data_IF_488292734725
#
_entry.id   IF_488292734725
#
_cell.length_a   1.000
_cell.length_b   1.000
_cell.length_c   1.000
_cell.angle_alpha   90.00
_cell.angle_beta   90.00
_cell.angle_gamma   90.00
#
_symmetry.space_group_name_H-M   'P 1'
#
loop_
_entity.id
_entity.type
_entity.pdbx_description
1 polymer ?
#
# COMPACT_ATOMS: atom_id res chain seq x y z
N UNK A 1 -5.80 -4.19 -28.19
CA UNK A 1 -4.64 -3.78 -28.34
C UNK A 1 -3.23 -5.23 -27.66
N UNK A 2 -2.22 -4.85 -27.88
CA UNK A 2 -1.35 -5.87 -27.32
C UNK A 2 -1.38 -6.11 -25.81
N UNK A 3 -0.87 -7.31 -25.52
CA UNK A 3 -0.46 -7.66 -23.97
C UNK A 3 0.33 -7.01 -22.91
N UNK A 4 1.10 -6.31 -24.19
CA UNK A 4 2.57 -5.65 -23.29
C UNK A 4 1.56 -4.40 -23.02
N UNK A 5 1.09 -4.06 -24.32
CA UNK A 5 0.86 -2.44 -23.81
C UNK A 5 -0.33 -2.55 -22.79
N UNK A 6 -1.70 -3.42 -22.70
CA UNK A 6 -2.02 -3.78 -21.77
C UNK A 6 -1.66 -4.00 -20.09
N UNK A 7 -0.61 -4.77 -20.06
CA UNK A 7 -0.11 -4.73 -18.97
C UNK A 7 1.25 -3.00 -18.40
N UNK A 8 1.08 -2.46 -19.51
CA UNK A 8 2.02 -1.49 -19.31
C UNK A 8 1.10 -0.38 -18.76
N UNK A 9 -0.52 -0.21 -19.10
CA UNK A 9 -1.41 1.00 -18.46
C UNK A 9 -1.69 0.22 -17.55
N UNK A 10 -2.54 -1.05 -17.20
CA UNK A 10 -2.19 -1.96 -15.58
C UNK A 10 -1.24 -1.55 -14.61
N UNK A 11 0.07 -1.46 -14.97
CA UNK A 11 1.25 -1.57 -14.51
C UNK A 11 1.06 0.45 -13.96
N UNK A 12 0.98 1.37 -14.97
CA UNK A 12 0.75 2.31 -14.70
C UNK A 12 -0.27 2.58 -13.32
N UNK A 13 -1.28 1.97 -13.79
CA UNK A 13 -2.39 1.97 -12.77
C UNK A 13 -2.02 1.55 -11.05
N UNK A 14 -1.46 0.29 -11.39
CA UNK A 14 -0.70 -0.32 -9.96
C UNK A 14 0.11 1.49 -9.11
N UNK A 15 1.15 1.75 -9.69
CA UNK A 15 2.14 2.61 -9.91
C UNK A 15 1.53 3.51 -9.28
N UNK A 16 0.19 4.15 -10.09
CA UNK A 16 -0.41 5.57 -9.43
C UNK A 16 -1.23 5.55 -8.19
N UNK A 17 -1.61 3.98 -8.20
CA UNK A 17 -2.45 3.93 -6.71
C UNK A 17 -1.66 3.46 -5.42
N UNK A 18 -1.07 2.50 -5.86
CA UNK A 18 -0.19 2.08 -4.01
C UNK A 18 0.27 2.55 -3.39
N UNK A 19 0.54 4.04 -3.59
CA UNK A 19 1.03 5.15 -2.39
C UNK A 19 0.31 5.74 -2.35
N UNK A 20 -0.74 6.50 -3.46
CA UNK A 20 -1.88 7.43 -2.97
C UNK A 20 -2.93 6.67 -2.44
N UNK A 21 -3.37 7.80 -1.56
CA UNK A 21 -4.46 6.72 -0.35
C UNK A 21 -5.79 6.16 -0.80
N UNK A 22 -5.84 5.54 -2.34
CA UNK A 22 -7.18 5.18 -2.90
C UNK A 22 -7.02 3.93 -3.25
N UNK A 23 -6.97 2.78 -2.62
CA UNK A 23 -6.89 1.40 -2.61
C UNK A 23 -6.50 1.41 -4.04
N UNK A 24 -5.08 0.73 -4.21
CA UNK A 24 -4.80 -0.12 -5.83
C UNK A 24 -5.51 -1.37 -6.31
N UNK A 25 -6.07 -2.15 -5.06
CA UNK A 25 -6.02 -3.38 -5.46
C UNK A 25 -7.40 -3.25 -5.89
N UNK A 26 -8.49 -1.74 -5.97
CA UNK A 26 -9.51 -1.83 -5.90
C UNK A 26 -9.82 -1.56 -7.43
N UNK A 27 -8.82 -0.47 -7.72
CA UNK A 27 -8.96 0.22 -9.25
C UNK A 27 -7.91 -1.08 -9.78
N UNK A 28 -7.18 -1.44 -9.66
CA UNK A 28 -6.76 -3.18 -10.37
C UNK A 28 -7.34 -3.94 -10.80
N UNK A 29 -8.19 -4.26 -10.24
CA UNK A 29 -9.42 -5.92 -10.29
C UNK A 29 -10.54 -5.26 -11.44
N UNK A 30 -10.72 -3.74 -11.09
CA UNK A 30 -11.64 -3.02 -11.75
C UNK A 30 -11.65 -2.91 -13.25
N UNK A 31 -10.11 -1.95 -13.64
CA UNK A 31 -9.71 -1.98 -14.52
C UNK A 31 -8.77 -3.15 -15.53
N UNK A 32 -9.19 -4.50 -14.70
CA UNK A 32 -8.18 -5.57 -15.46
C UNK A 32 -9.80 -6.17 -15.74
N UNK A 33 -11.05 -5.89 -15.56
CA UNK A 33 -11.94 -6.64 -15.80
C UNK A 33 -12.74 -5.88 -17.14
N UNK A 34 -12.08 -4.65 -17.35
CA UNK A 34 -12.04 -3.94 -18.90
C UNK A 34 -11.06 -4.35 -19.86
N UNK A 35 -9.99 -4.98 -19.39
CA UNK A 35 -9.12 -5.80 -20.11
C UNK A 35 -8.78 -6.81 -20.49
N UNK A 36 -10.07 -7.77 -20.04
CA UNK A 36 -10.44 -9.30 -20.42
C UNK A 36 -9.94 -10.02 -19.10
N UNK A 37 -10.57 -11.33 -19.52
CA UNK A 37 -10.91 -12.49 -18.64
C UNK A 37 -9.43 -12.58 -18.29
N UNK A 38 -8.26 -13.03 -19.39
CA UNK A 38 -7.05 -13.70 -18.61
C UNK A 38 -6.62 -12.29 -18.18
N UNK A 39 -6.79 -11.49 -17.78
CA UNK A 39 -5.92 -10.34 -16.61
C UNK A 39 -6.78 -10.37 -15.55
N UNK A 40 -8.09 -10.70 -15.12
CA UNK A 40 -9.21 -10.68 -13.93
C UNK A 40 -8.58 -12.33 -12.81
N UNK A 41 -7.95 -11.47 -11.90
CA UNK A 41 -7.58 -12.52 -11.48
C UNK A 41 -6.08 -13.49 -11.35
N UNK A 42 -5.43 -12.47 -12.19
CA UNK A 42 -4.07 -12.85 -12.65
C UNK A 42 -2.91 -12.93 -11.57
N UNK A 43 -3.14 -13.65 -10.25
CA UNK A 43 -2.06 -13.22 -9.16
C UNK A 43 -1.03 -13.36 -9.61
N UNK A 44 -0.08 -14.01 -10.90
CA UNK A 44 1.42 -13.51 -10.79
C UNK A 44 1.50 -12.28 -11.87
N UNK A 45 0.70 -11.51 -12.47
CA UNK A 45 0.84 -10.25 -12.67
C UNK A 45 0.59 -9.31 -11.76
N UNK A 46 -0.44 -9.77 -10.61
CA UNK A 46 -0.95 -8.48 -9.37
C UNK A 46 0.20 -8.70 -9.01
N UNK A 47 1.08 -9.85 -8.35
CA UNK A 47 2.37 -9.50 -7.34
C UNK A 47 3.51 -8.90 -8.48
N UNK A 48 3.66 -9.25 -9.85
CA UNK A 48 4.74 -8.76 -10.66
C UNK A 48 4.41 -6.90 -10.51
N UNK A 49 3.48 -6.36 -10.71
CA UNK A 49 3.29 -5.02 -10.39
C UNK A 49 3.50 -4.02 -9.16
N UNK A 50 3.06 -5.74 -7.85
CA UNK A 50 3.52 -4.96 -6.27
C UNK A 50 4.95 -5.13 -5.99
N UNK A 51 5.48 -6.28 -7.03
CA UNK A 51 7.35 -6.22 -7.25
C UNK A 51 7.80 -5.17 -7.37
N UNK A 52 7.45 -4.15 -8.71
CA UNK A 52 7.87 -3.03 -8.83
C UNK A 52 7.27 -2.13 -8.29
N UNK A 53 6.04 -1.57 -8.09
CA UNK A 53 6.21 -0.61 -6.63
C UNK A 53 6.98 -0.80 -5.19
N UNK A 54 7.12 -2.20 -4.83
CA UNK A 54 8.30 -2.01 -3.89
C UNK A 54 9.42 -1.91 -4.00
N UNK A 55 10.07 -2.29 -5.52
CA UNK A 55 11.64 -1.33 -5.81
C UNK A 55 11.33 -0.06 -5.65
N UNK A 56 10.25 1.02 -6.41
CA UNK A 56 10.17 2.09 -6.01
C UNK A 56 10.24 2.33 -4.58
N UNK A 57 9.48 2.37 -3.54
CA UNK A 57 9.77 2.31 -2.43
C UNK A 57 11.18 2.01 -1.76
N UNK A 58 12.17 1.04 -2.25
CA UNK A 58 13.70 0.88 -2.14
C UNK A 58 14.43 1.57 -2.03
N UNK A 59 13.94 2.02 -3.81
CA UNK A 59 15.16 3.14 -4.71
C UNK A 59 14.78 4.55 -3.31
N UNK A 60 13.34 5.02 -3.89
CA UNK A 60 12.85 6.20 -3.25
C UNK A 60 13.23 5.92 -1.60
N UNK A 61 13.51 5.31 -0.79
CA UNK A 61 14.22 5.31 0.84
C UNK A 61 15.41 5.02 0.37
N UNK A 62 16.03 4.79 -0.18
CA UNK A 62 17.46 3.74 -0.04
C UNK A 62 18.31 4.78 0.84
N UNK A 63 18.03 5.82 1.26
CA UNK A 63 19.30 6.83 2.32
C UNK A 63 18.82 5.96 3.52
N UNK A 64 17.53 5.99 4.04
CA UNK A 64 16.75 5.74 4.80
C UNK A 64 16.79 4.29 5.67
N UNK A 65 16.81 3.61 4.54
CA UNK A 65 16.70 1.87 4.65
C UNK A 65 18.18 1.82 4.94
N UNK A 66 19.01 1.98 4.17
CA UNK A 66 20.64 2.32 4.33
C UNK A 66 20.79 2.89 6.11
N UNK A 67 20.26 3.85 6.09
CA UNK A 67 20.61 4.43 7.37
C UNK A 67 19.80 3.10 8.60
N UNK A 68 18.56 3.10 8.53
CA UNK A 68 18.19 1.56 9.57
C UNK A 68 18.78 0.31 9.50
N UNK A 69 19.30 -0.25 8.23
CA UNK A 69 20.27 -1.24 8.42
C UNK A 69 22.10 -0.97 8.85
N UNK A 70 22.38 0.56 8.79
CA UNK A 70 23.96 0.57 9.65
C UNK A 70 23.19 0.69 11.35
N UNK A 71 22.11 1.16 11.61
CA UNK A 71 21.56 1.63 12.69
C UNK A 71 21.33 0.49 13.56
N UNK A 72 21.36 -0.77 13.07
CA UNK A 72 21.54 -2.64 13.88
C UNK A 72 22.53 -2.71 13.85
N UNK A 73 23.52 -2.11 13.26
CA UNK A 73 25.25 -2.89 13.10
C UNK A 73 25.29 -2.61 14.68
N UNK A 74 26.58 -3.76 15.12
CA UNK A 74 26.97 -3.16 16.34
C UNK A 74 28.35 -1.91 16.26
N UNK A 75 28.67 -1.58 15.34
CA UNK A 75 29.77 -0.29 15.32
C UNK A 75 28.99 0.62 15.13
N UNK A 76 28.21 0.83 14.83
CA UNK A 76 26.75 1.91 14.24
C UNK A 76 25.50 2.09 14.72
N UNK A 77 25.36 1.44 15.80
CA UNK A 77 24.31 1.08 16.69
C UNK A 77 23.75 2.02 17.22
N UNK A 78 22.36 2.09 16.30
CA UNK A 78 21.09 3.77 17.05
C UNK A 78 19.88 3.18 17.50
N UNK A 79 20.21 3.47 18.80
CA UNK A 79 18.74 3.06 19.53
C UNK A 79 17.50 3.65 18.82
N UNK A 80 17.38 4.48 18.01
CA UNK A 80 16.41 5.01 17.20
C UNK A 80 15.84 4.17 16.21
N UNK A 81 17.16 4.15 15.54
CA UNK A 81 17.14 3.02 14.22
C UNK A 81 16.86 1.41 14.86
N UNK A 82 17.05 1.23 15.42
CA UNK A 82 16.49 -0.30 16.40
C UNK A 82 15.02 -0.23 16.27
N UNK A 83 14.66 0.54 17.33
CA UNK A 83 13.31 0.79 17.37
C UNK A 83 12.58 0.99 16.01
N UNK A 84 12.92 1.47 15.17
CA UNK A 84 11.97 1.61 13.84
C UNK A 84 12.23 -0.07 13.33
N UNK A 85 13.07 -0.48 13.01
CA UNK A 85 13.23 -1.80 12.60
C UNK A 85 12.52 -2.83 13.83
N UNK A 86 12.51 -3.12 14.72
CA UNK A 86 12.15 -3.83 15.23
C UNK A 86 10.14 -3.36 15.40
N UNK A 87 10.30 -1.97 15.35
CA UNK A 87 9.00 -1.77 15.02
C UNK A 87 7.98 -2.23 13.54
N UNK A 88 8.91 -2.40 12.81
CA UNK A 88 8.80 -2.47 10.98
C UNK A 88 8.40 -3.92 10.87
N UNK A 89 9.29 -5.46 11.94
CA UNK A 89 9.26 -6.39 12.25
C UNK A 89 7.81 -6.90 12.68
N UNK A 90 7.85 -6.50 13.70
CA UNK A 90 6.25 -6.32 14.49
C UNK A 90 5.17 -5.74 13.86
N UNK A 91 5.23 -5.10 12.94
CA UNK A 91 3.98 -3.99 12.12
C UNK A 91 3.77 -5.44 11.32
N UNK A 92 5.03 -5.71 10.31
CA UNK A 92 4.37 -7.14 9.36
C UNK A 92 4.15 -8.36 10.26
N UNK A 93 4.49 -8.56 10.82
CA UNK A 93 4.40 -9.59 12.08
C UNK A 93 2.85 -10.02 12.49
N UNK A 94 1.70 -8.81 13.01
CA UNK A 94 0.65 -8.58 13.18
C UNK A 94 0.03 -8.19 11.80
N UNK A 95 0.67 -8.23 11.03
CA UNK A 95 -0.07 -7.87 9.64
C UNK A 95 -0.33 -9.02 8.81
N UNK A 96 0.92 -9.88 9.04
CA UNK A 96 0.56 -11.16 8.47
C UNK A 96 0.30 -12.17 9.57
N UNK A 97 -0.18 -12.42 10.62
CA UNK A 97 -1.04 -13.44 11.34
C UNK A 97 -2.53 -12.58 11.07
N UNK A 98 -2.77 -11.52 11.05
CA UNK A 98 -4.01 -10.63 10.40
C UNK A 98 -4.54 -11.74 9.29
N UNK A 99 -3.66 -11.74 7.95
CA UNK A 99 -3.67 -11.96 6.65
C UNK A 99 -3.80 -13.62 6.60
N UNK A 100 -2.82 -14.52 7.15
CA UNK A 100 -3.02 -16.23 7.61
C UNK A 100 -4.23 -16.18 8.19
N UNK A 101 -4.80 -15.96 9.48
CA UNK A 101 -5.73 -16.33 9.79
C UNK A 101 -6.91 -15.89 9.11
N UNK A 102 -7.13 -15.15 8.46
CA UNK A 102 -8.47 -14.25 7.85
C UNK A 102 -8.42 -14.65 6.43
N UNK A 103 -7.37 -15.23 5.68
CA UNK A 103 -6.75 -15.73 4.11
C UNK A 103 -8.36 -15.64 3.34
N UNK A 104 -9.42 -16.78 3.92
CA UNK A 104 -10.35 -17.17 2.70
C UNK A 104 -11.55 -16.15 2.77
N UNK A 105 -11.51 -15.75 3.89
CA UNK A 105 -12.39 -14.66 4.06
C UNK A 105 -12.18 -13.14 3.08
N UNK A 106 -11.01 -13.10 3.29
CA UNK A 106 -10.16 -11.97 2.36
C UNK A 106 -10.53 -11.96 1.21
N UNK A 107 -10.71 -13.62 0.18
CA UNK A 107 -10.37 -13.72 -0.94
C UNK A 107 -11.79 -13.82 -0.79
N UNK A 108 -12.75 -14.18 -0.59
CA UNK A 108 -14.59 -13.98 -0.12
C UNK A 108 -14.48 -12.69 -0.69
N UNK A 109 -14.19 -11.71 -0.17
CA UNK A 109 -14.44 -10.26 -0.11
C UNK A 109 -14.32 -9.61 -1.50
N UNK A 110 -13.32 -9.98 -1.99
CA UNK A 110 -12.69 -9.58 -3.28
C UNK A 110 -13.60 -10.10 -4.41
N UNK A 111 -14.81 -10.47 -4.59
CA UNK A 111 -15.95 -11.25 -5.25
C UNK A 111 -16.98 -10.03 -4.51
N UNK A 112 -17.26 -9.30 -3.56
CA UNK A 112 -18.11 -8.56 -2.95
C UNK A 112 -17.83 -6.88 -4.17
N UNK A 113 -18.00 -6.64 -4.65
CA UNK A 113 -18.38 -5.30 -5.61
C UNK A 113 -18.87 -4.30 -4.64
N UNK A 114 -19.72 -4.23 -3.86
CA UNK A 114 -20.29 -3.48 -2.92
C UNK A 114 -19.58 -3.36 -1.71
N UNK A 115 -18.86 -3.86 -1.26
CA UNK A 115 -18.25 -4.23 -0.15
C UNK A 115 -16.94 -3.45 -0.60
N UNK A 116 -16.36 -3.68 -1.59
CA UNK A 116 -15.33 -2.88 -2.17
C UNK A 116 -15.39 -0.99 -2.28
N UNK A 117 -16.55 -1.10 -2.78
CA UNK A 117 -17.13 0.75 -2.77
C UNK A 117 -17.44 1.19 -1.75
N UNK A 118 -18.07 0.60 -0.85
CA UNK A 118 -17.99 1.09 0.71
C UNK A 118 -16.72 0.84 1.77
N UNK A 119 -16.21 0.03 1.76
CA UNK A 119 -14.75 0.45 1.74
C UNK A 119 -13.66 1.41 1.42
N UNK A 120 -13.89 1.71 -0.10
CA UNK A 120 -13.19 2.63 -0.86
C UNK A 120 -13.45 4.27 -0.31
N UNK A 121 -14.94 4.34 0.08
CA UNK A 121 -15.59 5.66 1.07
C UNK A 121 -14.80 5.38 2.67
N UNK A 122 -14.61 4.30 3.18
CA UNK A 122 -14.43 4.01 4.35
C UNK A 122 -12.60 4.60 4.44
N UNK A 123 -11.97 4.39 3.20
CA UNK A 123 -10.85 4.84 3.13
C UNK A 123 -10.59 6.45 2.85
N UNK A 124 -11.69 6.98 2.36
CA UNK A 124 -11.58 8.58 2.25
C UNK A 124 -11.85 9.14 3.19
N UNK A 125 -12.78 8.20 4.18
CA UNK A 125 -12.97 9.02 5.96
C UNK A 125 -11.72 9.04 6.73
N UNK A 126 -10.81 7.77 6.60
CA UNK A 126 -9.29 7.30 7.30
C UNK A 126 -8.47 8.89 6.37
N UNK A 127 -8.46 9.35 5.63
CA UNK A 127 -8.17 10.42 5.09
C UNK A 127 -8.03 11.67 5.32
N UNK A 128 -9.39 11.93 5.19
CA UNK A 128 -9.77 13.15 5.75
C UNK A 128 -9.65 12.90 7.28
N UNK A 129 -10.01 12.09 7.88
CA UNK A 129 -9.34 12.66 8.96
C UNK A 129 -7.83 12.48 9.74
N UNK A 130 -7.07 12.28 9.02
CA UNK A 130 -5.25 12.37 8.76
C UNK A 130 -5.10 13.71 8.36
N UNK A 131 -6.14 14.49 7.30
CA UNK A 131 -6.30 15.88 7.55
C UNK A 131 -6.29 16.98 8.40
N UNK A 132 -7.77 16.51 9.07
CA UNK A 132 -7.96 16.96 10.00
C UNK A 132 -7.22 16.72 11.30
N UNK A 133 -5.64 15.95 11.38
CA UNK A 133 -5.28 15.75 12.38
C UNK A 133 -4.19 15.86 11.74
N UNK A 134 -3.49 16.06 11.25
CA UNK A 134 -2.19 16.35 10.44
C UNK A 134 -1.51 17.60 11.17
N UNK A 135 -0.23 16.83 11.85
CA UNK A 135 0.47 17.85 13.00
C UNK A 135 2.01 17.73 12.39
N UNK A 136 2.40 19.14 12.04
CA UNK A 136 4.01 19.45 11.64
C UNK A 136 4.97 18.75 12.47
N UNK A 137 4.25 18.97 14.10
CA UNK A 137 5.26 19.01 15.07
C UNK A 137 4.88 17.81 15.97
N UNK A 138 4.65 16.61 15.14
CA UNK A 138 4.27 15.56 15.74
C UNK A 138 5.74 14.76 16.03
N UNK A 139 6.14 13.24 16.89
CA UNK A 139 6.94 13.04 17.28
C UNK A 139 7.62 11.93 15.77
N UNK A 140 8.79 12.80 15.30
CA UNK A 140 9.22 11.81 14.57
C UNK A 140 10.52 10.72 14.95
N UNK A 141 10.52 9.26 14.39
CA UNK A 141 11.84 8.72 14.57
C UNK A 141 11.73 7.54 16.02
N UNK A 142 10.65 8.02 16.47
CA UNK A 142 10.13 6.94 17.46
C UNK A 142 8.78 6.40 17.13
N UNK A 143 9.12 4.97 17.47
CA UNK A 143 7.91 3.85 17.25
C UNK A 143 7.91 2.99 18.76
N UNK A 144 6.87 3.45 19.30
CA UNK A 144 6.29 2.64 20.38
C UNK A 144 5.63 1.15 19.97
N UNK A 145 6.13 0.24 20.90
CA UNK A 145 5.14 -1.51 20.46
C UNK A 145 3.83 -1.10 20.39
N UNK A 146 3.24 -0.36 20.88
CA UNK A 146 2.13 -0.45 20.91
C UNK A 146 1.69 0.35 19.14
N UNK A 147 2.47 1.55 19.19
CA UNK A 147 2.30 1.78 17.67
C UNK A 147 2.59 1.03 16.63
N UNK A 148 3.62 0.20 16.38
CA UNK A 148 3.66 -0.64 15.44
C UNK A 148 2.63 -1.71 15.42
N UNK A 149 2.15 -2.62 16.67
CA UNK A 149 1.17 -3.24 16.88
C UNK A 149 -0.22 -2.45 16.37
N UNK A 150 -0.58 -1.67 16.42
CA UNK A 150 -1.89 -0.79 15.71
C UNK A 150 -1.61 -0.51 14.68
N UNK A 151 -0.27 -0.10 14.09
CA UNK A 151 -0.67 0.08 12.64
C UNK A 151 0.01 -1.52 12.21
N UNK A 152 0.09 -2.51 12.59
CA UNK A 152 0.07 -3.57 11.73
C UNK A 152 -1.36 -3.88 11.67
N UNK A 153 -1.96 -3.88 12.49
CA UNK A 153 -3.36 -4.14 12.62
C UNK A 153 -4.31 -3.41 11.80
N UNK A 154 -4.06 -1.98 11.35
CA UNK A 154 -4.43 -1.02 10.58
C UNK A 154 -3.85 -1.64 8.68
N UNK A 155 -2.76 -2.10 9.28
CA UNK A 155 -2.58 -2.76 7.80
C UNK A 155 -3.17 -4.18 7.33
N UNK A 156 -3.00 -4.90 8.81
CA UNK A 156 -3.91 -6.02 8.17
C UNK A 156 -5.29 -6.23 8.08
N UNK A 157 -5.94 -4.77 8.09
CA UNK A 157 -7.27 -4.42 8.27
C UNK A 157 -7.46 -4.33 6.20
N UNK A 158 -6.10 -3.76 6.22
CA UNK A 158 -6.27 -3.26 4.87
C UNK A 158 -6.40 -4.15 3.51
N UNK A 159 -5.59 -5.57 4.01
CA UNK A 159 -6.05 -6.55 2.99
C UNK A 159 -7.31 -6.50 2.40
N UNK A 160 -8.76 -6.31 3.30
CA UNK A 160 -9.88 -6.50 2.64
C UNK A 160 -9.85 -5.34 1.42
N UNK A 161 -10.11 -5.50 0.37
CA UNK A 161 -9.93 -4.87 -0.91
C UNK A 161 -11.36 -3.30 -1.03
N UNK A 162 -10.62 -2.44 -1.84
CA UNK A 162 -11.13 -1.61 -1.41
C UNK A 162 -10.65 -0.14 -0.36
N UNK A 163 -9.97 -1.06 0.83
CA UNK A 163 -9.68 -0.47 1.74
C UNK A 163 -7.82 0.12 1.65
N UNK A 164 -7.17 1.46 1.50
CA UNK A 164 -5.86 1.61 0.92
C UNK A 164 -5.43 1.09 2.12
N UNK A 165 -4.69 0.49 2.16
CA UNK A 165 -2.84 0.32 3.26
C UNK A 165 -2.33 1.41 3.40
N UNK A 166 -1.94 2.24 2.11
CA UNK A 166 -0.93 3.61 2.78
C UNK A 166 -1.88 4.61 3.41
N UNK A 167 -3.14 4.89 3.38
CA UNK A 167 -4.56 5.61 3.67
C UNK A 167 -4.31 5.23 5.38
N UNK A 168 -4.63 3.88 5.58
CA UNK A 168 -4.77 2.92 6.96
C UNK A 168 -3.63 3.21 7.66
N UNK A 169 -2.97 3.22 7.18
CA UNK A 169 -1.29 2.79 8.03
C UNK A 169 -0.72 4.38 8.65
N UNK A 170 -0.78 4.85 7.49
CA UNK A 170 -0.62 6.99 7.66
C UNK A 170 -1.82 7.36 8.68
N UNK A 171 -2.99 6.97 8.58
CA UNK A 171 -3.96 7.26 9.56
C UNK A 171 -3.68 7.10 10.74
N UNK A 172 -3.36 5.39 11.04
CA UNK A 172 -2.79 4.80 11.93
C UNK A 172 -1.71 5.51 13.00
N UNK A 173 -0.84 6.00 12.12
CA UNK A 173 0.68 6.64 12.72
C UNK A 173 0.13 8.30 13.48
N UNK A 174 -0.76 8.98 12.24
CA UNK A 174 -0.55 10.41 12.91
C UNK A 174 -1.82 10.17 13.77
N UNK A 175 -3.16 9.58 13.64
CA UNK A 175 -3.47 9.66 15.17
C UNK A 175 -3.04 9.01 16.75
N UNK A 176 -2.31 8.05 16.75
CA UNK A 176 -0.92 7.93 17.73
C UNK A 176 -0.10 9.22 17.88
N UNK A 177 0.01 9.72 17.39
CA UNK A 177 0.56 11.36 17.50
C UNK A 177 2.25 11.79 16.62
N UNK A 178 2.02 10.68 15.76
CA UNK A 178 3.64 10.88 14.79
C UNK A 178 3.64 12.10 13.83
N UNK A 179 4.33 12.17 13.60
CA UNK A 179 4.34 13.82 12.65
C UNK A 179 3.99 12.81 11.35
N UNK A 180 3.73 13.29 10.53
CA UNK A 180 2.62 12.99 9.47
C UNK A 180 3.42 12.57 8.27
N UNK A 181 4.69 13.27 7.64
CA UNK A 181 5.90 12.58 7.01
C UNK A 181 6.63 11.47 7.67
N UNK A 182 6.96 11.63 8.54
CA UNK A 182 7.08 10.28 9.48
C UNK A 182 6.36 9.33 9.89
N UNK A 183 5.33 9.30 9.77
CA UNK A 183 4.13 8.18 9.50
C UNK A 183 3.89 7.52 8.09
N UNK A 184 3.85 8.39 7.26
CA UNK A 184 4.14 7.88 6.17
C UNK A 184 4.86 7.28 5.59
N UNK A 185 6.62 8.25 5.70
CA UNK A 185 7.91 6.86 6.12
C UNK A 185 7.76 5.49 6.25
N UNK A 186 7.19 6.19 7.32
CA UNK A 186 7.08 4.15 8.65
C UNK A 186 6.43 3.59 8.02
N UNK A 187 4.82 3.54 7.63
CA UNK A 187 3.92 3.54 6.57
C UNK A 187 4.49 1.99 5.08
N UNK A 188 5.62 3.06 4.66
CA UNK A 188 6.13 2.91 3.38
C UNK A 188 7.20 2.15 3.27
N UNK A 189 8.29 2.01 4.87
CA UNK A 189 9.26 1.07 5.05
C UNK A 189 8.42 -0.36 5.38
N UNK A 190 7.17 -0.36 6.08
CA UNK A 190 6.40 -1.56 6.51
C UNK A 190 5.57 -2.60 5.21
N UNK A 191 5.63 -1.42 4.28
CA UNK A 191 4.50 -2.46 3.16
C UNK A 191 6.41 -3.05 2.75
N UNK A 192 7.30 -2.79 2.51
CA UNK A 192 8.33 -3.27 1.84
C UNK A 192 8.77 -4.95 2.22
N UNK A 193 8.20 -5.12 3.71
CA UNK A 193 8.54 -6.50 4.21
C UNK A 193 7.32 -7.41 3.97
N UNK A 194 5.77 -6.38 4.41
CA UNK A 194 4.47 -6.56 3.83
C UNK A 194 4.36 -7.53 2.56
N UNK A 195 4.92 -6.63 1.68
CA UNK A 195 4.63 -6.98 0.42
C UNK A 195 5.38 -8.30 0.00
N UNK A 196 6.38 -8.08 0.37
CA UNK A 196 7.20 -9.27 -0.10
C UNK A 196 7.00 -10.72 0.37
N UNK A 197 6.57 -10.79 2.18
CA UNK A 197 6.31 -11.59 2.47
C UNK A 197 4.83 -11.96 1.82
N UNK A 198 3.64 -11.28 1.45
CA UNK A 198 2.84 -11.88 0.65
C UNK A 198 3.11 -12.04 -0.74
N UNK A 199 4.27 -11.70 -1.31
CA UNK A 199 4.32 -12.12 -2.97
C UNK A 199 5.18 -13.79 -2.84
N UNK A 200 5.87 -13.65 -1.61
CA UNK A 200 6.99 -14.47 -1.80
C UNK A 200 6.02 -15.66 -1.27
N UNK A 201 4.53 -15.85 -0.62
CA UNK A 201 3.21 -16.56 -0.49
C UNK A 201 2.77 -17.36 -1.66
N UNK A 202 2.43 -16.32 -2.45
CA UNK A 202 1.52 -16.09 -3.28
C UNK A 202 2.48 -16.97 -4.75
N UNK A 203 3.95 -16.58 -4.66
CA UNK A 203 4.90 -17.15 -5.61
C UNK A 203 4.96 -18.54 -5.31
N UNK A 204 5.33 -19.28 -4.03
CA UNK A 204 5.59 -20.25 -3.62
C UNK A 204 3.90 -21.32 -4.08
N UNK A 205 3.35 -20.73 -4.27
CA UNK A 205 1.93 -21.45 -4.73
C UNK A 205 1.57 -21.94 -6.31
N UNK A 206 2.46 -20.69 -6.81
CA UNK A 206 1.85 -20.88 -8.66
C UNK A 206 3.43 -21.52 -8.88
N UNK A 207 4.51 -21.27 -8.82
CA UNK A 207 5.72 -22.16 -9.11
C UNK A 207 5.77 -21.52 -10.65
N UNK A 208 5.77 -20.65 -11.04
CA UNK A 208 5.45 -19.60 -12.50
C UNK A 208 6.71 -18.96 -12.59
N UNK A 209 7.26 -18.31 -13.92
CA UNK A 209 8.32 -17.64 -14.88
C UNK A 209 7.15 -16.66 -15.33
N UNK A 210 7.58 -15.81 -14.80
CA UNK A 210 7.44 -13.99 -15.71
C UNK A 210 7.24 -14.12 -16.87
N UNK A 211 6.05 -13.91 -17.60
CA UNK A 211 6.23 -13.72 -18.41
C UNK A 211 6.56 -12.40 -19.28
N UNK A 212 6.93 -11.66 -20.44
CA UNK A 212 7.22 -10.53 -20.55
C UNK A 212 6.00 -9.88 -20.32
N UNK A 213 5.00 -9.71 -20.47
CA UNK A 213 4.07 -8.59 -19.81
C UNK A 213 3.85 -8.54 -18.76
N UNK A 214 4.12 -9.70 -17.85
CA UNK A 214 4.37 -9.18 -16.05
C UNK A 214 5.91 -8.36 -15.92
N UNK A 215 6.41 -8.41 -16.40
CA UNK A 215 8.09 -7.83 -16.56
C UNK A 215 7.66 -6.32 -17.11
N UNK A 216 6.99 -5.86 -18.11
CA UNK A 216 6.20 -4.95 -18.80
C UNK A 216 5.58 -4.19 -17.31
N UNK A 217 5.06 -4.52 -16.82
CA UNK A 217 3.73 -3.98 -16.26
C UNK A 217 4.53 -3.77 -14.76
N UNK A 218 5.42 -5.10 -14.34
CA UNK A 218 6.44 -4.17 -13.19
C UNK A 218 7.06 -3.28 -13.56
N UNK A 219 7.63 -3.03 -14.72
CA UNK A 219 8.60 -1.82 -15.04
C UNK A 219 8.18 -0.36 -14.94
N UNK A 220 6.47 -0.20 -15.45
CA UNK A 220 5.46 0.50 -15.98
C UNK A 220 5.37 1.10 -14.22
N UNK A 221 4.52 -0.16 -13.41
CA UNK A 221 4.45 0.04 -11.82
C UNK A 221 5.54 0.55 -10.99
N UNK A 222 6.76 0.56 -11.51
CA UNK A 222 7.94 1.17 -10.52
C UNK A 222 8.25 2.55 -11.27
N UNK A 223 8.07 2.88 -12.25
CA UNK A 223 8.95 3.73 -12.76
C UNK A 223 7.83 5.15 -12.51
N UNK A 224 6.01 4.39 -12.38
CA UNK A 224 5.15 5.57 -12.27
C UNK A 224 5.17 5.30 -10.79
N UNK A 225 5.70 4.83 -10.00
CA UNK A 225 5.41 4.18 -8.63
C UNK A 225 6.53 5.51 -7.69
N UNK A 226 7.78 5.61 -8.30
CA UNK A 226 8.63 6.99 -8.07
C UNK A 226 7.97 8.34 -8.12
N UNK A 227 7.01 8.66 -9.35
CA UNK A 227 6.47 9.97 -9.64
C UNK A 227 5.33 9.90 -8.20
N UNK A 228 4.51 9.07 -7.89
CA UNK A 228 3.37 8.93 -6.88
C UNK A 228 4.10 9.13 -5.55
N UNK A 229 5.22 8.62 -5.39
CA UNK A 229 5.59 8.89 -4.19
C UNK A 229 6.11 10.28 -3.97
N UNK A 230 6.32 10.93 -5.20
CA UNK A 230 6.83 12.47 -5.04
C UNK A 230 5.58 13.18 -4.68
N UNK A 231 4.25 13.03 -5.90
CA UNK A 231 3.25 13.41 -5.61
C UNK A 231 2.02 13.21 -3.82
N UNK A 232 2.68 11.89 -3.48
CA UNK A 232 2.19 12.00 -2.20
C UNK A 232 2.61 13.05 -1.07
N UNK A 233 4.37 12.77 -1.18
CA UNK A 233 5.38 13.57 -0.41
C UNK A 233 4.49 15.43 -0.41
N UNK A 234 4.38 15.25 -1.66
CA UNK A 234 4.46 16.79 -1.96
C UNK A 234 2.65 17.38 -1.15
N UNK A 235 1.56 16.26 -1.62
CA UNK A 235 0.33 16.67 -1.09
C UNK A 235 0.33 16.62 0.52
N UNK A 236 0.73 16.38 0.86
CA UNK A 236 1.24 16.09 2.76
C UNK A 236 2.06 17.55 2.90
N UNK A 237 3.15 17.83 2.23
CA UNK A 237 4.11 18.95 1.95
C UNK A 237 2.82 20.21 2.21
N UNK A 238 1.69 20.30 1.10
CA UNK A 238 1.25 21.38 0.79
C UNK A 238 -0.46 20.97 1.17
N UNK A 239 -0.75 20.88 2.35
CA UNK A 239 -1.94 20.48 3.64
C UNK A 239 -2.95 20.23 2.50
N UNK A 240 -3.13 18.81 1.49
CA UNK A 240 -3.94 18.78 0.45
C UNK A 240 -4.15 17.32 0.31
N UNK A 241 -3.67 16.47 1.56
CA UNK A 241 -4.33 15.04 1.70
C UNK A 241 -6.39 14.68 1.48
N UNK A 242 -6.55 16.00 1.43
CA UNK A 242 -8.24 15.81 1.45
C UNK A 242 -8.57 15.38 0.40
N UNK A 243 -7.95 15.47 -0.92
CA UNK A 243 -8.26 15.53 -2.36
C UNK A 243 -8.53 14.07 -2.65
N UNK A 244 -8.06 12.89 -1.62
CA UNK A 244 -8.06 12.08 -2.50
C UNK A 244 -9.19 11.36 -1.36
N UNK A 245 -9.31 11.50 -0.23
CA UNK A 245 -10.71 11.61 0.44
C UNK A 245 -11.82 11.85 -0.53
N UNK A 246 -11.84 13.25 -1.24
CA UNK A 246 -12.80 13.39 -1.89
C UNK A 246 -13.10 12.01 -3.50
N UNK A 247 -11.74 11.86 -3.47
CA UNK A 247 -11.53 10.91 -4.89
C UNK A 247 -12.44 9.66 -4.58
N UNK A 248 -12.23 8.70 -3.39
CA UNK A 248 -12.05 8.06 -2.44
C UNK A 248 -13.81 7.83 -2.77
N UNK A 249 -14.46 8.88 -1.77
CA UNK A 249 -15.55 9.11 -2.13
C UNK A 249 -16.76 9.23 -3.28
N UNK A 250 -16.08 9.84 -4.55
CA UNK A 250 -16.87 9.87 -5.62
C UNK A 250 -16.81 8.68 -6.05
N UNK A 251 -15.41 7.73 -6.19
CA UNK A 251 -15.34 7.06 -6.74
C UNK A 251 -16.06 6.01 -6.49
N UNK A 252 -16.01 5.90 -4.60
CA UNK A 252 -16.73 4.97 -4.34
C UNK A 252 -18.67 4.69 -4.23
N UNK A 253 -18.89 6.21 -4.63
CA UNK A 253 -20.54 6.49 -4.81
C UNK A 253 -20.55 6.35 -6.35
N UNK A 254 -19.93 6.43 -7.43
CA UNK A 254 -20.44 6.42 -8.61
C UNK A 254 -20.61 4.54 -9.23
N UNK A 255 -19.38 3.97 -8.26
CA UNK A 255 -19.17 2.85 -8.19
C UNK A 255 -20.59 1.99 -7.57
N UNK A 256 -21.24 1.96 -6.81
CA UNK A 256 -22.72 1.85 -5.67
C UNK A 256 -23.76 2.33 -6.88
N UNK A 257 -24.09 3.35 -7.29
CA UNK A 257 -24.94 3.77 -8.27
C UNK A 257 -24.77 3.33 -9.46
N UNK A 258 -23.75 3.00 -10.21
CA UNK A 258 -23.91 2.25 -11.96
C UNK A 258 -24.35 1.27 -11.37
N UNK A 259 -24.66 0.50 -10.59
CA UNK A 259 -25.50 -0.66 -10.75
C UNK A 259 -24.52 -1.99 -11.37
N UNK A 260 -23.18 -1.88 -11.38
CA UNK A 260 -22.68 -3.14 -11.67
C UNK A 260 -21.89 -4.39 -10.74
N UNK A 261 -23.13 -3.79 -9.69
CA UNK A 261 -23.00 -5.15 -8.65
C UNK A 261 -23.92 -6.24 -8.63
#
# INVERSE_FOLDING_TARGET
>A
MSKILIALFLGLVQGLTEFLPVSSSGHLVILQGFCGKEWTGNVLFDVSVHLGTTIAVIVYFSRELLGLIKGVMPRSWDRQKANTVFGLILTTAVTGIIGLVFKDRFEAMFSMPALVAVSLMITGLLDFTTELRYRQTGISGHVRVLDAIVIGVFQGIAIIPGISRSGSTIFAGVILGMDALWATQYSFLASIPAILGAALLEYTDMLQVFSLADLAGMLSSFIVGLISLRILVWTLKKHRYFIFAVYCWLVGAAYLVSGVL
#
